data_IF_851021194911
#
_entry.id   IF_851021194911
#
_cell.length_a   1.000
_cell.length_b   1.000
_cell.length_c   1.000
_cell.angle_alpha   90.00
_cell.angle_beta   90.00
_cell.angle_gamma   90.00
#
_symmetry.space_group_name_H-M   'P 1'
#
loop_
_entity.id
_entity.type
_entity.pdbx_description
1 polymer ?
#
# COMPACT_ATOMS: atom_id res chain seq x y z
N UNK A 1 -9.73 17.68 -0.99
CA UNK A 1 -9.20 16.62 -1.01
C UNK A 1 -9.53 15.96 -2.07
N UNK A 2 -10.85 15.70 -2.19
CA UNK A 2 -11.59 14.95 -3.49
C UNK A 2 -11.14 15.26 -4.57
N UNK A 3 -11.36 16.61 -4.93
CA UNK A 3 -11.67 17.46 -6.47
C UNK A 3 -9.47 16.78 -6.61
N UNK A 4 -8.79 16.40 -6.13
CA UNK A 4 -7.52 16.63 -6.21
C UNK A 4 -7.09 15.41 -6.42
N UNK A 5 -8.20 14.35 -6.31
CA UNK A 5 -7.78 12.87 -6.75
C UNK A 5 -7.54 12.66 -8.47
N UNK A 6 -8.14 13.18 -9.08
CA UNK A 6 -7.86 13.07 -10.76
C UNK A 6 -6.81 13.92 -10.50
N UNK A 7 -6.13 14.29 -9.99
CA UNK A 7 -4.63 15.18 -10.25
C UNK A 7 -3.57 14.41 -10.40
N UNK A 8 -3.77 13.04 -9.70
CA UNK A 8 -2.74 11.82 -9.39
C UNK A 8 -2.88 10.92 -10.66
N UNK A 9 -1.73 10.54 -11.28
CA UNK A 9 -1.32 10.52 -12.41
C UNK A 9 -0.49 9.13 -12.17
N UNK A 10 -1.32 7.94 -11.93
CA UNK A 10 -0.70 6.90 -11.11
C UNK A 10 -1.59 5.84 -12.42
N UNK A 11 -0.87 5.31 -13.28
CA UNK A 11 -1.15 4.62 -14.52
C UNK A 11 -1.54 3.06 -13.89
N UNK A 12 -2.53 2.67 -14.43
CA UNK A 12 -2.85 0.91 -13.75
C UNK A 12 -2.66 0.67 -12.33
N UNK A 13 -2.61 1.96 -11.57
CA UNK A 13 -3.12 1.56 -9.89
C UNK A 13 -4.86 2.27 -9.53
N UNK A 14 -5.61 1.00 -9.27
CA UNK A 14 -6.67 2.05 -8.99
C UNK A 14 -6.56 3.08 -7.87
N UNK A 15 -7.05 4.21 -7.89
CA UNK A 15 -6.81 5.31 -7.03
C UNK A 15 -8.59 5.89 -6.94
N UNK A 16 -9.12 5.99 -5.19
CA UNK A 16 -10.58 6.06 -4.87
C UNK A 16 -10.62 7.15 -3.94
N UNK A 17 -11.51 7.57 -3.85
CA UNK A 17 -11.53 8.47 -3.00
C UNK A 17 -13.00 7.61 -1.85
N UNK A 18 -12.65 7.69 -0.50
CA UNK A 18 -13.65 6.55 0.10
C UNK A 18 -13.58 7.55 1.56
N UNK A 19 -14.89 7.71 1.41
CA UNK A 19 -15.39 8.77 2.64
C UNK A 19 -14.69 10.29 2.75
N UNK A 20 -13.53 10.38 3.74
CA UNK A 20 -12.84 11.55 3.35
C UNK A 20 -11.09 11.31 2.95
N UNK A 21 -11.15 10.04 2.92
CA UNK A 21 -9.12 9.34 2.56
C UNK A 21 -9.19 9.50 1.13
N UNK A 22 -8.09 9.27 0.66
CA UNK A 22 -7.57 8.63 -0.73
C UNK A 22 -7.40 7.50 -0.30
N UNK A 23 -7.68 6.26 -1.38
CA UNK A 23 -6.85 4.69 -1.42
C UNK A 23 -6.32 4.39 -2.53
N UNK A 24 -5.23 4.49 -2.81
CA UNK A 24 -3.81 3.92 -3.51
C UNK A 24 -4.27 2.70 -3.58
N UNK A 25 -4.35 1.66 -4.35
CA UNK A 25 -3.97 0.13 -4.80
C UNK A 25 -2.59 0.11 -5.47
N UNK A 26 -1.83 -1.05 -4.91
CA UNK A 26 -0.81 -0.90 -5.32
C UNK A 26 -0.75 -2.68 -5.13
N UNK A 27 -0.40 -3.40 -6.29
CA UNK A 27 -1.18 -5.08 -6.44
C UNK A 27 0.54 -5.68 -5.50
N UNK A 28 0.65 -6.48 -4.80
CA UNK A 28 1.58 -7.01 -4.11
C UNK A 28 2.17 -7.56 -4.80
N UNK A 29 1.93 -8.28 -6.15
CA UNK A 29 2.54 -9.07 -6.72
C UNK A 29 3.60 -8.33 -7.61
N UNK A 30 3.77 -6.88 -7.25
CA UNK A 30 4.31 -6.03 -8.27
C UNK A 30 5.18 -5.70 -7.31
N UNK A 31 5.38 -6.07 -6.18
CA UNK A 31 6.21 -5.67 -5.06
C UNK A 31 7.14 -6.77 -4.92
N UNK A 32 6.14 -7.69 -4.44
CA UNK A 32 7.17 -8.87 -3.43
C UNK A 32 6.62 -10.17 -4.01
N UNK A 33 7.86 -11.12 -4.03
CA UNK A 33 7.13 -12.88 -4.72
C UNK A 33 6.44 -13.14 -3.46
N UNK A 34 5.79 -14.16 -3.93
CA UNK A 34 4.50 -15.01 -3.22
C UNK A 34 5.45 -15.40 -1.45
N UNK A 35 4.54 -14.89 -0.46
CA UNK A 35 4.24 -15.03 0.63
C UNK A 35 6.07 -14.22 1.34
N UNK A 36 6.47 -13.67 0.28
CA UNK A 36 7.85 -12.72 1.25
C UNK A 36 7.42 -11.18 1.39
N UNK A 37 8.57 -10.23 1.99
CA UNK A 37 8.68 -9.13 2.76
C UNK A 37 9.79 -8.64 2.09
N UNK A 38 10.45 -9.21 1.12
CA UNK A 38 11.73 -8.06 0.67
C UNK A 38 10.96 -7.93 -0.97
N UNK A 39 11.38 -6.45 -1.18
CA UNK A 39 10.87 -6.26 -2.44
C UNK A 39 11.80 -6.40 -3.82
N UNK A 40 11.07 -6.91 -4.85
CA UNK A 40 11.88 -7.45 -5.71
C UNK A 40 12.67 -6.61 -7.13
N UNK A 41 13.12 -6.68 -7.79
CA UNK A 41 13.81 -5.70 -8.22
C UNK A 41 12.77 -4.55 -9.35
N UNK A 42 11.67 -4.85 -9.45
CA UNK A 42 11.04 -3.81 -10.02
C UNK A 42 10.12 -2.62 -8.96
N UNK A 43 9.86 -3.22 -7.99
CA UNK A 43 9.18 -2.38 -6.68
C UNK A 43 9.97 -0.76 -6.77
N UNK A 44 11.00 -0.72 -6.47
CA UNK A 44 11.36 0.63 -6.17
C UNK A 44 10.58 1.52 -7.49
N UNK A 45 10.75 1.13 -8.68
CA UNK A 45 10.42 2.36 -9.67
C UNK A 45 8.61 2.28 -9.37
N UNK A 46 7.77 1.55 -9.23
CA UNK A 46 7.07 1.37 -8.84
C UNK A 46 6.33 2.42 -7.28
N UNK A 47 6.93 2.11 -6.27
CA UNK A 47 7.02 2.85 -5.16
C UNK A 47 7.55 3.95 -5.34
N UNK A 48 8.56 4.77 -6.10
CA UNK A 48 9.07 6.31 -6.07
C UNK A 48 8.11 7.07 -7.15
N UNK A 49 7.48 6.51 -8.24
CA UNK A 49 6.82 6.75 -9.05
C UNK A 49 5.28 7.27 -8.00
N UNK A 50 4.72 6.48 -7.37
CA UNK A 50 3.37 6.58 -6.76
C UNK A 50 4.07 7.74 -5.40
N UNK A 51 5.30 7.70 -4.70
CA UNK A 51 5.18 8.65 -3.76
C UNK A 51 5.59 10.04 -4.56
N UNK A 52 5.97 10.25 -5.48
CA UNK A 52 6.35 11.29 -6.10
C UNK A 52 4.92 12.60 -6.46
N UNK A 53 3.91 11.30 -6.83
CA UNK A 53 2.67 11.98 -7.07
C UNK A 53 1.63 12.35 -5.92
N UNK A 54 2.20 11.49 -5.08
CA UNK A 54 1.68 11.65 -4.01
C UNK A 54 1.80 13.19 -3.23
N UNK A 55 3.38 13.35 -3.09
CA UNK A 55 4.32 14.47 -2.78
C UNK A 55 3.54 15.41 -3.69
N UNK A 56 3.55 15.29 -4.98
CA UNK A 56 2.88 16.48 -6.09
C UNK A 56 1.45 16.90 -5.56
N UNK A 57 0.37 16.18 -5.30
CA UNK A 57 -0.90 16.38 -4.94
C UNK A 57 -1.33 16.62 -3.52
N UNK A 58 -0.61 16.02 -2.84
CA UNK A 58 -0.75 16.07 -1.35
C UNK A 58 0.08 15.98 -0.59
N UNK A 59 0.81 17.28 -0.39
CA UNK A 59 2.36 17.45 0.23
C UNK A 59 1.78 17.50 1.83
N UNK A 60 2.68 16.55 2.47
CA UNK A 60 2.47 16.81 4.37
C UNK A 60 1.57 16.14 4.43
N UNK A 61 0.74 15.75 3.80
CA UNK A 61 -0.45 15.00 4.35
C UNK A 61 0.27 13.46 5.34
N UNK A 62 -0.72 13.33 6.05
CA UNK A 62 -0.76 11.68 6.86
C UNK A 62 -1.23 10.89 5.85
N UNK A 63 -0.34 9.72 5.46
CA UNK A 63 -0.19 8.86 4.53
C UNK A 63 0.00 7.11 5.61
N UNK A 64 -1.08 6.92 5.84
CA UNK A 64 -1.34 4.95 6.04
C UNK A 64 -0.77 4.23 5.16
N UNK A 65 0.40 3.35 5.06
CA UNK A 65 0.71 2.00 4.68
C UNK A 65 0.00 1.25 5.07
N UNK A 66 -1.24 0.39 4.26
CA UNK A 66 -2.04 -0.54 4.74
C UNK A 66 -1.21 -1.78 4.07
N UNK A 67 -1.16 -3.21 4.93
CA UNK A 67 -1.02 -4.10 4.15
C UNK A 67 -1.89 -5.42 4.06
N UNK A 68 -2.68 -5.66 2.83
CA UNK A 68 -3.77 -6.43 3.25
C UNK A 68 -2.93 -8.14 2.17
N UNK A 69 -3.64 -9.06 2.84
CA UNK A 69 -3.64 -10.33 2.07
C UNK A 69 -5.21 -10.99 1.40
N UNK A 70 -4.93 -12.15 0.50
CA UNK A 70 -6.07 -12.72 0.38
C UNK A 70 -6.56 -14.05 1.44
N UNK A 71 -7.29 -14.44 0.89
CA UNK A 71 -7.88 -16.02 2.11
C UNK A 71 -7.07 -17.17 1.70
N UNK A 72 -6.10 -16.97 0.87
CA UNK A 72 -5.23 -18.20 1.10
C UNK A 72 -4.16 -18.63 1.85
N UNK A 73 -4.38 -19.56 2.40
CA UNK A 73 -3.14 -20.18 3.17
C UNK A 73 -1.75 -19.80 3.07
N UNK A 74 -0.41 -19.05 4.03
CA UNK A 74 0.44 -18.86 3.96
C UNK A 74 1.13 -19.98 3.51
N UNK A 75 1.97 -20.32 2.44
CA UNK A 75 2.61 -21.44 1.99
C UNK A 75 4.37 -21.30 2.61
N UNK A 76 4.75 -20.01 2.96
CA UNK A 76 6.45 -20.23 3.75
C UNK A 76 6.49 -20.74 5.00
N UNK A 77 7.39 -21.16 5.27
CA UNK A 77 7.42 -21.63 6.70
C UNK A 77 8.51 -20.36 8.03
N UNK A 78 7.66 -20.22 8.70
CA UNK A 78 7.95 -19.07 9.90
C UNK A 78 7.09 -18.02 9.99
N UNK A 79 6.23 -18.13 9.26
CA UNK A 79 5.61 -17.10 9.66
C UNK A 79 3.99 -17.45 10.09
N UNK A 80 3.90 -16.56 10.95
CA UNK A 80 2.85 -16.93 12.06
C UNK A 80 1.81 -16.82 12.15
N UNK A 81 1.19 -15.43 11.46
CA UNK A 81 -0.40 -14.94 10.83
C UNK A 81 0.08 -14.01 9.67
N UNK A 82 -1.42 -14.16 9.17
CA UNK A 82 -1.45 -12.88 7.65
C UNK A 82 -1.65 -11.99 8.06
N UNK A 83 -1.37 -11.43 9.34
CA UNK A 83 -1.36 -10.34 10.03
C UNK A 83 0.20 -9.86 9.97
N UNK A 84 1.02 -11.16 10.48
CA UNK A 84 2.50 -10.81 10.49
C UNK A 84 3.00 -10.49 9.20
N UNK A 85 2.56 -11.40 8.01
CA UNK A 85 2.95 -11.02 7.03
C UNK A 85 2.89 -9.78 6.19
N UNK A 86 1.21 -9.37 6.65
CA UNK A 86 0.71 -7.85 5.75
C UNK A 86 1.98 -6.72 6.75
N UNK A 87 2.36 -7.52 7.95
CA UNK A 87 2.48 -6.13 8.69
C UNK A 87 4.23 -6.30 8.40
N UNK A 88 4.85 -7.12 8.20
CA UNK A 88 5.94 -7.27 7.24
C UNK A 88 6.25 -6.40 5.93
N UNK A 89 5.07 -6.59 5.11
CA UNK A 89 4.76 -6.04 4.11
C UNK A 89 4.93 -4.41 4.28
N UNK A 90 4.04 -4.01 5.36
CA UNK A 90 3.22 -2.80 5.21
C UNK A 90 5.12 -2.26 5.59
N UNK A 91 5.61 -2.69 6.55
CA UNK A 91 7.14 -1.60 6.69
C UNK A 91 7.80 -2.12 6.06
N UNK A 92 8.11 -3.06 5.35
CA UNK A 92 8.82 -2.80 4.06
C UNK A 92 8.56 -1.54 3.46
N UNK A 93 7.65 -1.67 2.75
CA UNK A 93 7.39 -0.55 2.15
C UNK A 93 7.47 1.10 2.79
N UNK A 94 6.80 1.14 3.86
CA UNK A 94 7.12 2.41 5.04
C UNK A 94 8.47 2.60 4.73
N UNK A 95 9.20 1.76 5.43
CA UNK A 95 10.56 2.19 5.19
C UNK A 95 11.68 2.35 3.66
N UNK A 96 11.09 1.95 2.95
CA UNK A 96 11.15 2.26 1.53
C UNK A 96 11.10 3.63 1.24
N UNK A 97 9.72 4.30 1.72
CA UNK A 97 9.34 5.43 1.66
C UNK A 97 9.95 6.49 2.41
N UNK A 98 9.83 6.06 3.35
CA UNK A 98 10.49 7.24 4.06
C UNK A 98 12.13 7.53 3.95
N UNK A 99 12.77 6.42 3.53
CA UNK A 99 14.43 5.92 3.39
C UNK A 99 14.68 7.00 1.83
N UNK A 100 14.21 6.61 0.93
CA UNK A 100 14.13 6.52 -0.32
C UNK A 100 13.02 7.62 -1.51
N UNK A 101 12.22 8.08 -0.89
CA UNK A 101 11.50 9.16 -1.72
C UNK A 101 11.08 10.42 -0.83
N UNK A 102 10.54 11.31 -1.15
CA UNK A 102 10.46 12.31 -0.40
C UNK A 102 9.21 12.57 0.38
N UNK A 103 8.45 11.64 1.14
CA UNK A 103 7.87 11.62 1.91
C UNK A 103 8.65 11.37 2.88
N UNK A 104 8.26 11.79 4.22
CA UNK A 104 9.02 12.33 5.28
C UNK A 104 8.22 10.96 6.52
N UNK A 105 9.13 10.29 7.33
CA UNK A 105 8.87 9.21 8.46
C UNK A 105 7.67 9.54 9.00
N UNK A 106 7.72 10.72 9.23
CA UNK A 106 6.31 11.77 10.52
C UNK A 106 5.32 11.59 9.74
N UNK A 107 4.75 11.55 8.94
CA UNK A 107 3.93 11.43 8.32
C UNK A 107 3.33 10.42 7.50
N UNK A 108 4.04 9.45 7.75
CA UNK A 108 3.86 7.77 7.71
C UNK A 108 3.77 6.38 8.82
N UNK A 109 2.54 5.99 8.13
CA UNK A 109 2.51 4.98 9.69
C UNK A 109 2.45 3.49 8.99
N UNK A 110 2.03 2.53 9.72
CA UNK A 110 1.95 1.02 8.82
C UNK A 110 0.39 0.64 9.71
N UNK A 111 -0.56 -0.04 8.91
CA UNK A 111 -1.71 -0.76 9.51
C UNK A 111 -1.81 -2.26 8.80
N UNK A 112 -1.94 -2.92 9.53
CA UNK A 112 -1.97 -4.54 9.18
C UNK A 112 -2.92 -5.15 9.27
N UNK A 113 -3.42 -5.16 8.24
CA UNK A 113 -5.23 -6.03 8.34
C UNK A 113 -5.31 -7.87 7.72
N UNK A 114 -4.24 -8.25 7.71
CA UNK A 114 -4.07 -9.44 6.85
C UNK A 114 -4.92 -9.84 6.09
N UNK A 115 -5.77 -10.91 5.87
CA UNK A 115 -7.09 -10.96 5.13
C UNK A 115 -8.59 -10.74 5.52
N UNK A 116 -8.60 -9.98 6.34
CA UNK A 116 -9.73 -9.10 7.03
C UNK A 116 -10.45 -8.38 6.23
N UNK A 117 -9.46 -7.29 5.47
CA UNK A 117 -10.47 -6.38 4.45
C UNK A 117 -10.50 -6.91 3.02
N UNK A 118 -11.12 -7.58 2.63
CA UNK A 118 -11.00 -8.27 1.19
C UNK A 118 -12.04 -6.64 0.25
N UNK A 119 -11.35 -6.33 -0.80
CA UNK A 119 -12.23 -4.87 -2.10
C UNK A 119 -12.89 -6.01 -2.47
N UNK A 120 -12.40 -7.19 -2.93
CA UNK A 120 -13.61 -8.17 -4.20
C UNK A 120 -13.27 -9.34 -3.22
N UNK A 121 -14.43 -10.26 -4.03
CA UNK A 121 -14.51 -12.07 -3.73
C UNK A 121 -13.58 -12.46 -3.48
N UNK A 122 -12.92 -13.03 -2.43
CA UNK A 122 -11.84 -14.30 -2.74
C UNK A 122 -12.23 -15.35 -3.31
N UNK A 123 -13.77 -15.44 -4.06
CA UNK A 123 -13.67 -16.93 -4.84
C UNK A 123 -13.28 -17.20 -6.12
N UNK A 124 -12.16 -16.14 -6.60
CA UNK A 124 -11.70 -16.02 -8.06
C UNK A 124 -10.38 -16.10 -7.98
N UNK A 125 -9.44 -16.48 -8.41
CA UNK A 125 -7.71 -16.07 -8.75
C UNK A 125 -7.29 -14.98 -9.06
N UNK A 126 -8.81 -13.97 -9.56
CA UNK A 126 -8.19 -12.97 -10.07
C UNK A 126 -8.63 -11.60 -8.92
N UNK A 127 -9.69 -11.89 -8.20
CA UNK A 127 -10.44 -11.53 -7.06
C UNK A 127 -9.32 -11.47 -5.83
N UNK A 128 -8.77 -12.84 -6.03
CA UNK A 128 -7.65 -13.23 -4.57
C UNK A 128 -5.98 -11.73 -4.93
N UNK A 129 -5.49 -12.10 -6.39
CA UNK A 129 -4.83 -11.32 -6.43
C UNK A 129 -4.95 -9.75 -6.16
N UNK A 130 -6.36 -9.21 -6.71
CA UNK A 130 -6.32 -7.69 -6.44
C UNK A 130 -6.42 -7.49 -4.68
N UNK A 131 -6.84 -8.60 -3.91
CA UNK A 131 -6.94 -8.29 -2.63
C UNK A 131 -5.21 -8.32 -1.86
N UNK A 132 -4.75 -9.20 -2.77
CA UNK A 132 -3.02 -9.28 -1.86
C UNK A 132 -2.24 -7.93 -2.79
N UNK A 133 -2.64 -6.41 -1.51
CA UNK A 133 -2.02 -5.35 -2.26
C UNK A 133 -1.55 -4.57 -0.87
N UNK A 134 -0.93 -3.82 -1.55
CA UNK A 134 -0.72 -2.18 -0.55
C UNK A 134 -1.29 -1.18 -1.01
N UNK A 135 -2.07 -0.53 0.19
CA UNK A 135 -2.75 0.13 0.11
C UNK A 135 -1.97 1.99 0.90
N UNK A 136 -2.27 2.84 0.08
CA UNK A 136 -0.98 4.26 0.92
C UNK A 136 -2.63 4.68 0.87
N UNK A 137 -2.36 5.11 1.81
CA UNK A 137 -4.30 5.63 2.25
C UNK A 137 -3.84 7.43 2.75
N UNK A 138 -4.37 8.31 1.73
CA UNK A 138 -3.96 9.53 2.43
C UNK A 138 -5.31 10.14 2.77
N UNK A 139 -4.69 10.53 4.15
CA UNK A 139 -5.82 11.29 5.68
C UNK A 139 -5.79 12.76 4.81
N UNK A 140 -7.11 14.16 5.49
CA UNK A 140 -7.19 15.57 5.17
C UNK A 140 -6.36 16.05 5.60
N UNK A 141 -5.68 15.11 6.89
CA UNK A 141 -5.04 15.69 7.90
C UNK A 141 -3.20 16.21 7.32
N UNK A 142 -3.13 17.07 7.97
CA UNK A 142 -1.58 16.94 7.55
C UNK A 142 -0.44 16.96 8.66
N UNK A 143 0.89 16.47 8.70
CA UNK A 143 1.34 15.91 10.05
C UNK A 143 2.16 17.09 9.85
N UNK A 144 2.55 17.33 11.68
CA UNK A 144 3.55 17.95 11.94
C UNK A 144 4.89 18.25 11.16
N UNK A 145 5.24 19.57 11.27
CA UNK A 145 6.60 19.52 10.57
C UNK A 145 7.92 19.62 11.59
#
# INVERSE_FOLDING_TARGET
MRSAVSQLQLENLPTRFDGSVVRVEIPADRLFDADAATLIPGAPAVLSAVATEVERVFPGHYIGVEGHLDSSPLQAEGLASPHALSAARAETVLDFLSERTPLQASQLFLVAHGSNHPVVSNATAAGRERNRRIELVIYPELAPR
#
